data_IF_272183105173
#
_entry.id   IF_272183105173
#
_cell.length_a   1.000
_cell.length_b   1.000
_cell.length_c   1.000
_cell.angle_alpha   90.00
_cell.angle_beta   90.00
_cell.angle_gamma   90.00
#
_symmetry.space_group_name_H-M   'P 1'
#
loop_
_entity.id
_entity.type
_entity.pdbx_description
1 polymer ?
#
# COMPACT_ATOMS: atom_id res chain seq x y z
N UNK A 1 -53.57 39.69 -51.26
CA UNK A 1 -52.62 38.94 -51.69
C UNK A 1 -52.02 38.70 -49.86
N UNK A 2 -51.34 37.19 -49.87
CA UNK A 2 -50.23 36.49 -50.12
C UNK A 2 -48.99 37.30 -50.04
N UNK A 3 -48.09 36.96 -49.23
CA UNK A 3 -47.57 35.67 -48.78
C UNK A 3 -46.33 36.25 -47.80
N UNK A 4 -45.98 34.82 -47.02
CA UNK A 4 -46.08 33.24 -46.34
C UNK A 4 -45.52 33.58 -44.59
N UNK A 5 -45.79 32.28 -44.17
CA UNK A 5 -44.91 32.52 -42.95
C UNK A 5 -43.89 31.05 -43.41
N UNK A 6 -42.80 31.21 -42.70
CA UNK A 6 -41.39 30.59 -42.68
C UNK A 6 -40.54 30.31 -41.20
N UNK A 7 -40.81 29.88 -40.61
CA UNK A 7 -40.44 29.41 -39.25
C UNK A 7 -38.62 28.60 -39.19
N UNK A 8 -38.07 29.17 -38.60
CA UNK A 8 -36.32 29.07 -38.47
C UNK A 8 -36.14 28.68 -37.05
N UNK A 9 -36.85 27.18 -36.45
CA UNK A 9 -35.96 26.77 -35.40
C UNK A 9 -34.53 27.18 -35.34
N UNK A 10 -34.31 27.43 -34.36
CA UNK A 10 -33.04 26.89 -33.26
C UNK A 10 -32.89 26.42 -32.46
N UNK A 11 -32.95 25.52 -32.04
CA UNK A 11 -32.45 24.15 -31.03
C UNK A 11 -31.40 24.16 -30.01
N UNK A 12 -31.89 24.14 -28.96
CA UNK A 12 -31.15 23.88 -27.72
C UNK A 12 -29.61 24.55 -27.73
N UNK A 13 -29.31 25.46 -26.39
CA UNK A 13 -28.52 25.09 -25.29
C UNK A 13 -28.86 25.18 -24.18
N UNK A 14 -29.33 24.03 -23.63
CA UNK A 14 -29.82 24.82 -22.02
C UNK A 14 -28.11 24.66 -21.38
N UNK A 15 -28.32 25.94 -20.91
CA UNK A 15 -27.47 26.59 -19.81
C UNK A 15 -27.96 26.78 -18.55
N UNK A 16 -28.78 25.75 -17.80
CA UNK A 16 -30.18 25.96 -16.97
C UNK A 16 -29.06 26.09 -15.61
N UNK A 17 -29.06 26.86 -14.46
CA UNK A 17 -28.05 27.18 -13.87
C UNK A 17 -28.25 26.53 -12.71
N UNK A 18 -27.91 25.31 -12.69
CA UNK A 18 -27.15 24.45 -11.46
C UNK A 18 -26.04 25.06 -11.03
N UNK A 19 -25.92 25.75 -9.73
CA UNK A 19 -24.72 26.09 -9.34
C UNK A 19 -23.85 24.94 -8.77
N UNK A 20 -23.09 24.16 -9.42
CA UNK A 20 -22.65 22.32 -9.09
C UNK A 20 -21.38 23.65 -7.60
N UNK A 21 -21.72 22.62 -6.86
CA UNK A 21 -20.22 23.27 -5.79
C UNK A 21 -18.65 23.18 -6.36
N UNK A 22 -18.10 24.08 -6.58
CA UNK A 22 -17.05 24.04 -6.98
C UNK A 22 -15.65 22.91 -6.07
N UNK A 23 -16.38 22.59 -5.10
CA UNK A 23 -15.70 21.87 -4.09
C UNK A 23 -15.32 20.51 -4.48
N UNK A 24 -16.49 19.90 -5.88
CA UNK A 24 -16.36 18.23 -6.22
C UNK A 24 -15.12 18.16 -6.89
N UNK A 25 -14.48 19.33 -7.84
CA UNK A 25 -13.68 18.82 -8.39
C UNK A 25 -12.15 19.52 -7.32
N UNK A 26 -12.16 20.20 -6.19
CA UNK A 26 -11.40 20.69 -5.37
C UNK A 26 -10.74 19.37 -4.56
N UNK A 27 -11.44 18.16 -4.10
CA UNK A 27 -11.17 16.77 -3.35
C UNK A 27 -10.90 15.92 -3.98
N UNK A 28 -10.38 15.88 -5.32
CA UNK A 28 -10.03 14.18 -6.34
C UNK A 28 -8.48 14.50 -6.17
N UNK A 29 -8.00 15.38 -6.07
CA UNK A 29 -6.26 14.99 -6.12
C UNK A 29 -5.99 14.88 -4.74
N UNK A 30 -5.86 14.14 -3.97
CA UNK A 30 -4.32 13.95 -3.21
C UNK A 30 -4.54 12.15 -2.30
N UNK A 31 -5.60 11.31 -3.45
CA UNK A 31 -5.46 9.59 -3.12
C UNK A 31 -4.08 9.21 -4.13
N UNK A 32 -2.89 9.78 -3.44
CA UNK A 32 -1.55 8.90 -4.01
C UNK A 32 -2.20 7.62 -3.70
N UNK A 33 -2.63 6.52 -4.41
CA UNK A 33 -2.50 5.07 -3.59
C UNK A 33 -1.30 4.68 -4.39
N UNK A 34 -0.43 4.35 -3.85
CA UNK A 34 0.60 3.98 -4.38
C UNK A 34 0.46 2.37 -4.76
N UNK A 35 0.22 1.74 -5.89
CA UNK A 35 -0.10 0.44 -6.31
C UNK A 35 0.74 -0.70 -5.34
N UNK A 36 2.41 -0.59 -5.42
CA UNK A 36 3.01 -1.57 -4.25
C UNK A 36 2.65 -1.56 -3.33
N UNK A 37 2.09 -0.63 -2.38
CA UNK A 37 1.65 -0.49 -0.91
C UNK A 37 0.40 -1.16 -0.55
N UNK A 38 -0.28 -1.02 -1.61
CA UNK A 38 -1.42 -1.76 -1.68
C UNK A 38 -1.46 -3.35 -1.97
N UNK A 39 -0.49 -3.47 -2.82
CA UNK A 39 -0.09 -4.86 -3.15
C UNK A 39 0.43 -5.50 -2.29
N UNK A 40 0.93 -4.65 -1.55
CA UNK A 40 1.29 -5.33 -0.10
C UNK A 40 0.68 -5.75 0.99
N UNK A 41 0.05 -5.08 1.61
CA UNK A 41 -0.96 -5.16 2.36
C UNK A 41 -1.73 -6.37 1.79
N UNK A 42 -2.18 -6.74 0.80
CA UNK A 42 -3.16 -7.52 0.05
C UNK A 42 -2.47 -8.77 0.14
N UNK A 43 -1.41 -9.26 -0.19
CA UNK A 43 -0.48 -9.89 0.10
C UNK A 43 0.18 -10.56 1.51
N UNK A 44 0.27 -9.77 2.18
CA UNK A 44 0.57 -9.95 3.78
C UNK A 44 -0.32 -10.56 4.36
N UNK A 45 -1.90 -10.10 4.18
CA UNK A 45 -3.01 -10.47 4.46
C UNK A 45 -3.58 -12.04 3.82
N UNK A 46 -3.04 -12.26 2.71
CA UNK A 46 -3.44 -13.75 2.01
C UNK A 46 -2.06 -14.96 2.71
N UNK A 47 -1.11 -14.21 3.01
CA UNK A 47 -0.06 -15.23 3.39
C UNK A 47 -0.24 -15.18 4.47
N UNK A 48 -1.09 -14.71 5.80
CA UNK A 48 -1.42 -15.62 6.69
C UNK A 48 -2.55 -16.79 6.87
N UNK A 49 -3.17 -16.80 5.67
CA UNK A 49 -4.35 -17.78 5.26
C UNK A 49 -3.73 -18.97 4.10
N UNK A 50 -2.60 -18.92 3.38
CA UNK A 50 -2.24 -19.47 2.28
C UNK A 50 -1.03 -20.21 2.53
N UNK A 51 -0.44 -19.45 3.56
CA UNK A 51 0.94 -20.36 4.31
C UNK A 51 0.60 -21.48 4.95
N UNK A 52 1.80 -22.50 5.02
CA UNK A 52 1.53 -23.55 6.01
C UNK A 52 1.71 -22.87 7.41
N UNK A 53 0.97 -24.14 8.52
CA UNK A 53 1.15 -23.20 9.63
C UNK A 53 3.28 -23.65 10.55
N UNK A 54 3.22 -24.66 9.72
CA UNK A 54 4.68 -24.64 10.05
C UNK A 54 5.82 -23.06 9.66
N UNK A 55 5.73 -22.97 8.15
CA UNK A 55 6.11 -21.55 8.05
C UNK A 55 5.45 -20.24 8.45
N UNK A 56 4.33 -20.11 8.65
CA UNK A 56 3.49 -18.89 9.94
C UNK A 56 4.43 -19.40 11.28
N UNK A 57 4.22 -19.67 11.68
CA UNK A 57 5.16 -20.15 13.48
C UNK A 57 6.76 -20.02 12.90
N UNK A 58 7.34 -19.62 12.00
CA UNK A 58 8.62 -19.72 11.73
C UNK A 58 9.07 -18.71 12.56
N UNK A 59 10.02 -18.70 13.40
CA UNK A 59 10.45 -17.24 14.21
C UNK A 59 11.66 -16.62 12.99
N UNK A 60 10.91 -15.25 13.48
CA UNK A 60 12.38 -14.39 12.45
C UNK A 60 12.51 -13.09 13.84
N UNK A 61 13.41 -12.35 13.26
CA UNK A 61 14.42 -11.33 13.87
C UNK A 61 13.05 -10.27 13.91
N UNK A 62 12.78 -10.00 15.45
CA UNK A 62 11.65 -8.95 16.17
C UNK A 62 12.19 -7.38 15.69
N UNK A 63 11.20 -6.85 14.63
CA UNK A 63 11.02 -5.60 14.62
C UNK A 63 9.59 -4.86 14.80
N UNK A 64 8.89 -5.67 15.39
CA UNK A 64 7.71 -4.85 16.28
C UNK A 64 7.81 -3.64 16.84
N UNK A 65 9.05 -3.54 17.34
CA UNK A 65 9.08 -2.43 18.44
C UNK A 65 8.78 -0.82 17.16
N UNK A 66 8.83 -1.11 15.91
CA UNK A 66 8.92 -0.23 15.17
C UNK A 66 7.38 -0.17 14.42
N UNK A 67 6.54 -0.18 15.06
CA UNK A 67 4.98 -0.05 15.18
C UNK A 67 3.88 0.93 15.41
N UNK A 68 4.37 1.98 16.39
CA UNK A 68 3.33 2.52 16.78
C UNK A 68 2.98 3.80 16.37
N UNK A 69 3.74 4.38 15.64
CA UNK A 69 3.61 5.51 14.45
C UNK A 69 3.43 5.17 13.19
N UNK A 70 2.82 6.12 12.37
CA UNK A 70 3.36 5.91 10.51
C UNK A 70 5.02 6.27 10.53
N UNK A 71 5.53 6.95 10.96
CA UNK A 71 7.06 7.36 10.69
C UNK A 71 7.36 5.82 10.71
N UNK A 72 7.60 5.43 12.32
CA UNK A 72 8.20 4.16 12.46
C UNK A 72 7.25 2.81 11.39
N UNK A 73 6.10 3.06 11.27
CA UNK A 73 5.37 2.22 9.97
C UNK A 73 5.93 2.35 8.75
N UNK A 74 6.87 3.47 8.20
CA UNK A 74 7.78 3.34 7.10
C UNK A 74 9.16 2.74 7.37
N UNK A 75 9.83 3.32 8.65
CA UNK A 75 11.05 2.34 9.24
C UNK A 75 10.76 0.56 8.95
N UNK A 76 9.85 -0.18 9.47
CA UNK A 76 9.47 -0.95 9.59
C UNK A 76 9.11 -1.78 8.25
N UNK A 77 8.46 -1.06 6.89
CA UNK A 77 8.79 -1.34 6.37
C UNK A 77 9.62 -1.36 5.25
N UNK A 78 11.08 -1.11 5.61
CA UNK A 78 12.20 -0.96 5.52
C UNK A 78 13.03 -2.29 6.05
N UNK A 79 12.78 -2.72 7.07
CA UNK A 79 13.41 -3.42 7.77
C UNK A 79 13.16 -5.00 7.10
N UNK A 80 11.67 -4.65 7.21
CA UNK A 80 10.14 -6.04 6.74
C UNK A 80 11.05 -6.79 5.56
N UNK A 81 11.25 -5.61 4.69
CA UNK A 81 11.80 -6.40 3.36
C UNK A 81 13.04 -7.28 3.84
N UNK A 82 14.55 -6.75 4.79
CA UNK A 82 15.61 -7.66 4.49
C UNK A 82 14.96 -9.05 5.88
N UNK A 83 14.56 -8.19 6.57
CA UNK A 83 13.72 -9.83 7.20
C UNK A 83 13.04 -11.21 6.06
N UNK A 84 12.00 -10.51 5.54
CA UNK A 84 11.55 -11.36 4.16
C UNK A 84 12.34 -12.11 3.62
N UNK A 85 13.39 -11.18 2.48
CA UNK A 85 14.21 -11.84 2.05
C UNK A 85 14.99 -12.37 2.36
N UNK A 86 15.20 -12.63 3.90
CA UNK A 86 16.10 -14.04 4.83
C UNK A 86 15.59 -15.32 4.59
N UNK A 87 14.08 -15.48 4.48
CA UNK A 87 12.95 -16.44 4.15
C UNK A 87 13.40 -16.67 2.43
N UNK A 88 13.30 -17.72 2.21
CA UNK A 88 13.13 -18.92 1.29
C UNK A 88 12.46 -18.05 -0.05
N UNK A 89 13.18 -17.90 -0.99
CA UNK A 89 12.54 -17.08 -1.96
C UNK A 89 11.31 -17.43 -2.56
N UNK A 90 11.11 -18.46 -2.99
CA UNK A 90 9.99 -19.70 -3.24
C UNK A 90 8.82 -20.04 -2.00
N UNK A 91 8.84 -19.62 -0.79
CA UNK A 91 7.52 -19.15 0.25
C UNK A 91 6.60 -18.75 0.01
N UNK A 92 6.96 -17.27 -0.60
CA UNK A 92 5.92 -16.31 -1.10
C UNK A 92 5.74 -16.30 -2.89
N UNK A 93 5.76 -16.98 -2.93
CA UNK A 93 4.57 -17.59 -4.67
C UNK A 93 6.52 -17.16 -5.33
N UNK A 94 5.97 -17.42 -6.57
CA UNK A 94 7.13 -16.64 -8.07
C UNK A 94 7.93 -15.48 -7.60
N UNK A 95 9.24 -16.38 -7.45
CA UNK A 95 10.38 -14.96 -7.21
C UNK A 95 10.36 -14.28 -5.86
N UNK A 96 9.68 -14.44 -5.14
CA UNK A 96 9.75 -13.78 -3.75
C UNK A 96 8.87 -12.55 -3.78
N UNK A 97 7.74 -12.38 -4.32
CA UNK A 97 7.16 -11.54 -5.34
C UNK A 97 7.04 -10.32 -4.09
N UNK A 98 6.58 -10.44 -2.93
CA UNK A 98 6.47 -9.87 -1.74
C UNK A 98 7.65 -8.79 -1.28
N UNK A 99 8.56 -9.11 -1.50
CA UNK A 99 9.45 -8.58 -1.52
C UNK A 99 10.08 -7.92 -2.10
N UNK A 100 10.08 -8.12 -3.95
CA UNK A 100 9.97 -7.63 -4.95
C UNK A 100 9.25 -6.39 -4.72
N UNK A 101 7.99 -6.24 -4.44
CA UNK A 101 6.78 -5.22 -4.01
C UNK A 101 7.43 -4.18 -2.79
N UNK A 102 8.09 -5.04 -2.00
CA UNK A 102 8.56 -3.67 -0.95
C UNK A 102 9.94 -3.22 -1.63
N UNK A 103 11.01 -3.79 -2.05
CA UNK A 103 11.99 -3.25 -2.74
C UNK A 103 11.38 -2.15 -3.64
N UNK A 104 10.62 -1.78 -4.59
CA UNK A 104 10.52 -0.88 -5.14
C UNK A 104 9.70 0.01 -4.62
N UNK A 105 8.70 -0.29 -3.22
CA UNK A 105 7.90 0.85 -2.47
C UNK A 105 9.10 1.75 -1.36
N UNK A 106 9.87 0.64 -1.21
CA UNK A 106 11.29 1.33 0.00
C UNK A 106 12.22 2.29 -0.61
N UNK A 107 12.48 2.41 -1.93
CA UNK A 107 13.53 2.85 -3.10
C UNK A 107 12.30 4.28 -3.59
N UNK A 108 11.20 4.34 -2.84
CA UNK A 108 10.65 5.66 -3.14
C UNK A 108 10.46 6.33 -1.93
N UNK A 109 10.24 5.77 -0.97
CA UNK A 109 10.40 6.25 0.63
C UNK A 109 12.17 6.70 1.05
N UNK A 110 12.78 6.17 0.53
CA UNK A 110 14.28 6.61 0.48
C UNK A 110 15.17 6.17 1.72
N UNK A 111 14.75 4.96 2.60
CA UNK A 111 14.63 4.11 3.24
C UNK A 111 15.81 3.89 3.16
N UNK A 112 17.12 4.50 4.25
CA UNK A 112 18.29 4.49 4.31
C UNK A 112 18.67 2.88 4.61
N UNK A 113 19.20 2.41 3.97
CA UNK A 113 19.84 1.20 3.69
C UNK A 113 20.60 1.02 5.36
N UNK A 114 19.39 0.37 5.96
CA UNK A 114 20.15 -0.19 7.48
C UNK A 114 20.92 -1.28 7.30
N UNK A 115 21.86 -0.66 7.25
CA UNK A 115 23.10 -2.32 7.52
C UNK A 115 23.08 -2.47 9.07
N UNK A 116 21.87 -2.90 8.87
CA UNK A 116 21.59 -4.22 10.11
C UNK A 116 23.06 -5.06 10.49
N UNK A 117 23.83 -4.99 11.10
CA UNK A 117 24.76 -5.78 11.62
C UNK A 117 23.87 -6.58 12.81
N UNK A 118 23.13 -7.61 11.70
CA UNK A 118 22.22 -8.53 12.00
C UNK A 118 23.41 -9.51 12.40
N UNK A 119 24.53 -9.60 13.53
CA UNK A 119 25.01 -10.35 14.21
C UNK A 119 23.92 -11.20 14.92
N UNK A 120 24.55 -12.67 15.18
CA UNK A 120 23.31 -13.27 15.39
C UNK A 120 23.31 -13.24 16.71
N UNK A 121 22.60 -12.31 17.62
CA UNK A 121 23.00 -12.37 19.28
C UNK A 121 21.69 -11.11 19.66
N UNK A 122 20.76 -11.42 20.11
CA UNK A 122 19.87 -10.85 20.86
C UNK A 122 19.09 -10.26 20.35
N UNK A 123 18.63 -10.03 19.25
CA UNK A 123 16.67 -9.75 18.46
C UNK A 123 16.20 -10.76 19.32
N UNK A 124 15.52 -10.22 19.67
CA UNK A 124 13.75 -10.70 20.20
C UNK A 124 13.79 -11.56 19.16
N UNK A 125 12.43 -12.45 19.34
CA UNK A 125 11.87 -13.41 17.80
C UNK A 125 10.66 -13.40 17.81
N UNK A 126 10.34 -13.11 16.83
CA UNK A 126 8.30 -13.19 16.29
C UNK A 126 7.88 -14.02 15.53
N UNK A 127 7.10 -14.87 15.15
CA UNK A 127 5.98 -15.61 14.31
C UNK A 127 6.19 -14.93 12.90
N UNK A 128 6.46 -15.24 11.55
CA UNK A 128 6.28 -14.67 10.39
C UNK A 128 4.74 -14.69 10.26
N UNK A 129 3.71 -14.95 11.30
CA UNK A 129 2.10 -15.01 11.38
C UNK A 129 2.02 -13.16 11.74
N UNK A 130 3.04 -13.59 12.88
CA UNK A 130 2.51 -11.52 13.54
C UNK A 130 3.51 -10.55 12.14
N UNK A 131 4.83 -10.98 11.86
CA UNK A 131 5.29 -9.93 11.04
C UNK A 131 4.78 -9.87 9.50
N UNK A 132 3.98 -10.60 9.16
CA UNK A 132 2.80 -10.36 8.42
C UNK A 132 1.91 -9.50 8.77
N UNK A 133 1.22 -9.30 9.90
CA UNK A 133 -0.07 -8.97 10.45
C UNK A 133 0.59 -7.51 10.33
N UNK A 134 1.51 -7.50 11.53
CA UNK A 134 1.66 -6.26 11.59
C UNK A 134 2.12 -5.26 9.96
N UNK A 135 2.46 -6.04 9.25
CA UNK A 135 2.95 -5.33 7.76
C UNK A 135 2.12 -5.07 7.32
N UNK A 136 0.40 -5.33 7.01
CA UNK A 136 -0.40 -5.09 7.07
C UNK A 136 -1.49 -4.17 7.48
N UNK A 137 -1.34 -4.32 9.03
CA UNK A 137 -1.39 -3.18 9.61
C UNK A 137 -0.66 -1.32 9.46
N UNK A 138 0.48 -1.74 9.26
CA UNK A 138 1.24 -0.64 9.00
C UNK A 138 1.62 0.26 7.73
N UNK A 139 0.67 -0.50 6.78
CA UNK A 139 0.61 -0.41 5.53
C UNK A 139 -0.68 0.41 5.67
N UNK A 140 -1.93 -0.48 6.29
CA UNK A 140 -2.64 0.31 6.05
C UNK A 140 -3.02 1.82 6.65
N UNK A 141 -2.24 2.19 7.97
CA UNK A 141 -1.94 3.08 9.01
C UNK A 141 -1.16 4.29 8.14
N UNK A 142 -0.48 3.41 6.53
CA UNK A 142 0.13 4.36 5.88
C UNK A 142 -0.93 5.21 4.38
N UNK A 143 -1.54 3.76 4.36
CA UNK A 143 -2.75 4.38 3.15
C UNK A 143 -3.59 5.18 3.53
N UNK A 144 -4.14 4.81 4.72
CA UNK A 144 -5.07 6.19 5.60
C UNK A 144 -4.95 6.93 5.43
N UNK A 145 -3.75 7.90 5.55
CA UNK A 145 -3.31 9.28 5.71
C UNK A 145 -3.25 10.28 4.21
N UNK A 146 -3.99 11.28 4.57
CA UNK A 146 -3.80 12.07 3.33
C UNK A 146 -2.53 12.80 2.54
#
# INVERSE_FOLDING_TARGET
MKTAILLLSVAMVLFDSGTLPANAAAHRQHRSHDYNLETIISMAGQYTHTLSEELLGTLLLDVTHLTETTTKCKEFFCEAETILASVKNDTFGEEGKIVRRLRVYNKRQNCAVVKSQYNQAEGNQVELRRLLHDLKECGQKINSKP
#
